data_IF_443621632851
#
_entry.id   IF_443621632851
#
_cell.length_a   1.000
_cell.length_b   1.000
_cell.length_c   1.000
_cell.angle_alpha   90.00
_cell.angle_beta   90.00
_cell.angle_gamma   90.00
#
_symmetry.space_group_name_H-M   'P 1'
#
loop_
_entity.id
_entity.type
_entity.pdbx_description
1 polymer ?
#
# COMPACT_ATOMS: atom_id res chain seq x y z
N UNK A 1 -24.05 12.68 -11.59
CA UNK A 1 -23.47 11.43 -10.96
C UNK A 1 -23.65 10.33 -12.24
N UNK A 2 -22.15 9.48 -12.50
CA UNK A 2 -22.60 8.27 -12.95
C UNK A 2 -23.67 7.31 -12.67
N UNK A 3 -24.94 6.81 -13.67
CA UNK A 3 -25.67 5.98 -12.94
C UNK A 3 -24.99 4.66 -12.54
N UNK A 4 -24.89 4.71 -11.18
CA UNK A 4 -24.92 3.38 -11.17
C UNK A 4 -25.01 1.98 -11.36
N UNK A 5 -24.27 1.56 -11.98
CA UNK A 5 -24.51 0.22 -12.41
C UNK A 5 -25.29 -1.23 -12.28
N UNK A 6 -26.59 -1.08 -12.85
CA UNK A 6 -27.56 -2.08 -12.57
C UNK A 6 -27.22 -3.17 -13.93
N UNK A 7 -27.25 -4.16 -13.62
CA UNK A 7 -27.21 -5.10 -14.39
C UNK A 7 -28.24 -6.58 -14.09
N UNK A 8 -28.30 -7.48 -14.88
CA UNK A 8 -29.08 -8.61 -14.77
C UNK A 8 -28.70 -9.94 -15.01
N UNK A 9 -28.29 -10.35 -13.68
CA UNK A 9 -28.19 -11.73 -13.97
C UNK A 9 -28.47 -12.35 -15.20
N UNK A 10 -28.15 -13.80 -15.20
CA UNK A 10 -28.41 -14.89 -16.16
C UNK A 10 -29.34 -15.68 -16.17
N UNK A 11 -29.81 -15.91 -14.49
CA UNK A 11 -30.98 -15.89 -13.75
C UNK A 11 -32.10 -14.79 -13.97
N UNK A 12 -31.90 -13.97 -14.68
CA UNK A 12 -33.18 -12.66 -14.68
C UNK A 12 -33.45 -11.66 -12.95
N UNK A 13 -32.31 -12.26 -12.17
CA UNK A 13 -32.45 -11.09 -10.94
C UNK A 13 -31.46 -10.10 -11.43
N UNK A 14 -31.60 -9.22 -10.94
CA UNK A 14 -30.45 -8.01 -10.85
C UNK A 14 -29.91 -8.25 -10.44
N UNK A 15 -28.27 -7.64 -10.24
CA UNK A 15 -26.86 -7.45 -10.41
C UNK A 15 -26.06 -6.49 -10.14
N UNK A 16 -25.84 -5.80 -8.97
CA UNK A 16 -25.80 -4.69 -8.79
C UNK A 16 -24.02 -4.52 -8.29
N UNK A 17 -23.03 -3.71 -9.46
CA UNK A 17 -21.19 -4.01 -9.17
C UNK A 17 -21.15 -2.17 -9.17
N UNK A 18 -20.08 -2.44 -8.36
CA UNK A 18 -19.22 -1.16 -8.21
C UNK A 18 -17.49 -1.75 -8.66
N UNK A 19 -16.47 -0.62 -9.16
CA UNK A 19 -15.21 -1.04 -9.06
C UNK A 19 -14.69 0.43 -8.76
N UNK A 20 -13.37 0.06 -7.68
CA UNK A 20 -12.66 0.57 -7.66
C UNK A 20 -11.47 0.68 -7.28
N UNK A 21 -10.52 1.59 -7.49
CA UNK A 21 -8.97 1.60 -7.72
C UNK A 21 -8.62 2.13 -5.95
N UNK A 22 -7.47 1.35 -5.57
CA UNK A 22 -7.08 2.01 -4.19
C UNK A 22 -5.30 1.57 -4.44
N UNK A 23 -4.80 3.52 -4.01
CA UNK A 23 -3.21 3.40 -4.17
C UNK A 23 -1.95 2.19 -3.13
N UNK A 24 -1.18 1.55 -3.39
CA UNK A 24 -0.33 1.78 -2.24
C UNK A 24 0.28 2.34 -1.52
N UNK A 25 0.54 2.09 -0.38
CA UNK A 25 1.13 3.20 0.57
C UNK A 25 2.77 2.69 0.86
N UNK A 26 3.60 3.69 1.22
CA UNK A 26 4.88 3.15 1.81
C UNK A 26 4.92 3.49 3.10
N UNK A 27 5.25 3.41 3.67
CA UNK A 27 5.52 3.28 5.66
C UNK A 27 6.70 4.04 5.69
N UNK A 28 6.84 5.53 6.22
CA UNK A 28 7.86 5.76 6.56
C UNK A 28 8.37 6.10 8.12
N UNK A 29 7.60 6.31 9.12
CA UNK A 29 7.00 5.17 10.58
C UNK A 29 6.29 4.15 10.03
N UNK A 30 7.47 2.94 10.72
CA UNK A 30 6.63 1.64 10.71
C UNK A 30 5.74 1.33 11.46
N UNK A 31 4.72 0.56 10.77
CA UNK A 31 3.88 -0.12 11.90
C UNK A 31 4.38 -2.02 12.02
N UNK A 32 4.76 -2.36 12.76
CA UNK A 32 5.17 -3.27 13.26
C UNK A 32 4.85 -4.09 14.61
N UNK A 33 3.83 -4.54 14.63
CA UNK A 33 3.79 -5.11 16.19
C UNK A 33 2.11 -5.21 16.50
N UNK A 34 1.17 -6.03 16.88
CA UNK A 34 -0.25 -5.41 17.15
C UNK A 34 -0.24 -5.31 18.54
N UNK A 35 -0.91 -4.31 18.92
CA UNK A 35 -1.58 -4.57 20.70
C UNK A 35 -2.84 -5.43 20.64
N UNK A 36 -3.76 -5.45 19.75
CA UNK A 36 -5.02 -6.32 19.53
C UNK A 36 -4.94 -7.11 18.50
N UNK A 37 -4.56 -8.43 18.62
CA UNK A 37 -5.12 -9.31 17.14
C UNK A 37 -6.58 -9.61 16.53
N UNK A 38 -7.10 -9.45 17.51
CA UNK A 38 -8.59 -9.24 17.38
C UNK A 38 -9.36 -8.32 16.31
N UNK A 39 -8.63 -6.80 17.22
CA UNK A 39 -9.33 -5.38 15.86
C UNK A 39 -8.02 -5.16 15.44
N UNK A 40 -6.98 -5.96 15.13
CA UNK A 40 -6.07 -5.81 14.24
C UNK A 40 -5.23 -4.10 14.53
N UNK A 41 -5.02 -4.03 15.69
CA UNK A 41 -4.23 -2.83 16.07
C UNK A 41 -3.16 -2.61 16.56
N UNK A 42 -2.36 -1.35 16.51
CA UNK A 42 -1.39 -1.45 16.46
C UNK A 42 -0.23 -1.48 18.16
N UNK A 43 0.70 -1.46 18.13
CA UNK A 43 1.60 -1.05 19.23
C UNK A 43 1.80 0.16 19.17
N UNK A 44 2.34 0.91 18.10
CA UNK A 44 2.29 2.16 17.78
C UNK A 44 1.74 2.46 16.99
N UNK A 45 2.07 3.95 16.65
CA UNK A 45 1.40 4.92 15.55
C UNK A 45 2.43 4.36 14.18
N UNK A 46 1.55 5.05 12.99
CA UNK A 46 2.71 5.23 11.79
C UNK A 46 1.95 5.98 10.60
N UNK A 47 3.39 6.06 9.72
CA UNK A 47 2.42 7.25 8.74
C UNK A 47 3.41 6.48 7.55
N UNK A 48 2.48 7.13 6.31
CA UNK A 48 3.07 6.87 5.10
C UNK A 48 3.07 7.77 4.18
N UNK A 49 3.21 7.80 2.84
CA UNK A 49 3.29 7.98 1.78
C UNK A 49 2.18 7.18 0.87
N UNK A 50 1.05 8.10 0.39
CA UNK A 50 0.47 7.40 -0.88
C UNK A 50 0.81 7.64 -1.77
N UNK A 51 1.18 6.29 -2.50
CA UNK A 51 1.77 6.47 -4.27
C UNK A 51 0.55 6.70 -5.23
N UNK A 52 1.13 7.36 -5.61
CA UNK A 52 0.54 7.37 -7.78
C UNK A 52 -0.48 5.84 -7.93
N UNK A 53 -1.54 5.97 -8.59
CA UNK A 53 -2.47 5.11 -8.87
C UNK A 53 -2.32 5.22 -10.28
N UNK A 54 -1.60 5.57 -11.22
CA UNK A 54 -1.39 5.60 -12.35
C UNK A 54 -0.23 4.96 -12.65
N UNK A 55 0.61 4.68 -11.28
CA UNK A 55 1.91 3.66 -11.31
C UNK A 55 1.53 2.31 -10.64
N UNK A 56 0.70 2.84 -9.22
CA UNK A 56 0.94 1.45 -8.70
C UNK A 56 -0.69 1.29 -7.53
N UNK A 57 -1.56 0.73 -8.24
CA UNK A 57 -2.79 0.45 -7.59
C UNK A 57 -3.02 -1.16 -7.65
N UNK A 58 -4.34 -1.24 -6.66
CA UNK A 58 -5.28 -2.62 -7.24
C UNK A 58 -6.56 -1.88 -7.41
N UNK A 59 -7.30 -2.87 -7.88
CA UNK A 59 -8.00 -3.11 -8.45
C UNK A 59 -9.51 -3.69 -8.54
N UNK A 60 -10.25 -3.30 -8.02
CA UNK A 60 -11.26 -4.52 -7.27
C UNK A 60 -12.76 -4.14 -8.00
N UNK A 61 -13.46 -5.26 -8.38
CA UNK A 61 -14.76 -5.25 -8.78
C UNK A 61 -15.10 -5.75 -7.71
N UNK A 62 -16.76 -5.55 -7.42
CA UNK A 62 -17.74 -6.26 -6.78
C UNK A 62 -18.82 -6.26 -7.00
N UNK A 63 -19.98 -7.40 -7.09
CA UNK A 63 -20.89 -7.46 -7.56
C UNK A 63 -21.70 -8.14 -6.15
N UNK A 64 -22.75 -7.93 -6.03
CA UNK A 64 -24.20 -8.55 -5.32
C UNK A 64 -25.42 -8.86 -5.74
N UNK A 65 -25.90 -9.99 -5.57
CA UNK A 65 -27.25 -10.32 -6.33
C UNK A 65 -27.39 -11.68 -5.54
N UNK A 66 -29.16 -11.71 -5.54
CA UNK A 66 -30.12 -12.71 -4.88
C UNK A 66 -29.85 -14.05 -5.13
N UNK A 67 -29.17 -14.06 -6.55
CA UNK A 67 -28.93 -15.51 -7.60
C UNK A 67 -27.38 -15.98 -6.89
N UNK A 68 -26.47 -15.11 -6.47
CA UNK A 68 -25.34 -15.88 -5.81
C UNK A 68 -25.44 -16.81 -4.71
N UNK A 69 -25.18 -18.39 -4.34
CA UNK A 69 -25.38 -19.01 -3.66
C UNK A 69 -24.30 -18.84 -2.11
N UNK A 70 -23.14 -17.91 -2.13
CA UNK A 70 -22.18 -17.77 -1.46
C UNK A 70 -21.43 -16.95 -1.84
N UNK A 71 -20.57 -16.07 -0.80
CA UNK A 71 -19.70 -14.70 -0.95
C UNK A 71 -18.26 -15.79 -2.16
N UNK A 72 -17.66 -14.92 -2.69
CA UNK A 72 -16.71 -15.40 -3.51
C UNK A 72 -15.31 -14.77 -3.19
N UNK A 73 -13.84 -14.86 -3.25
CA UNK A 73 -13.12 -13.96 -4.26
C UNK A 73 -12.26 -14.31 -5.03
N UNK A 74 -11.95 -13.84 -6.24
CA UNK A 74 -10.74 -14.04 -6.67
C UNK A 74 -9.83 -12.79 -6.94
N UNK A 75 -8.28 -13.37 -6.85
CA UNK A 75 -7.04 -12.63 -6.81
C UNK A 75 -6.74 -12.79 -7.85
N UNK A 76 -6.36 -12.32 -8.25
CA UNK A 76 -5.22 -11.96 -9.95
C UNK A 76 -5.64 -12.80 -10.89
N UNK A 77 -7.13 -13.42 -10.79
CA UNK A 77 -7.48 -14.49 -11.79
C UNK A 77 -7.96 -15.84 -10.86
N UNK A 78 -7.33 -16.32 -10.03
CA UNK A 78 -7.24 -17.65 -9.49
C UNK A 78 -8.22 -17.16 -7.88
N UNK A 79 -9.95 -17.89 -8.08
CA UNK A 79 -10.28 -18.06 -6.88
C UNK A 79 -9.49 -18.90 -5.57
N UNK A 80 -9.89 -17.98 -4.28
CA UNK A 80 -9.42 -17.76 -2.92
C UNK A 80 -10.36 -18.95 -2.35
N UNK A 81 -10.09 -20.50 -2.24
CA UNK A 81 -11.12 -21.09 -2.22
C UNK A 81 -11.16 -20.98 -0.49
N UNK A 82 -12.34 -20.90 0.14
CA UNK A 82 -12.25 -20.59 1.52
C UNK A 82 -12.38 -19.00 2.05
N UNK A 83 -12.39 -18.07 1.10
CA UNK A 83 -12.88 -16.86 1.50
C UNK A 83 -13.70 -16.23 2.21
N UNK A 84 -15.08 -17.21 1.86
CA UNK A 84 -16.06 -16.71 2.77
C UNK A 84 -16.23 -17.30 4.24
N UNK A 85 -15.24 -18.30 4.75
CA UNK A 85 -15.01 -18.10 5.80
C UNK A 85 -13.63 -17.44 6.63
N UNK A 86 -12.84 -16.76 5.50
CA UNK A 86 -12.30 -15.90 6.19
C UNK A 86 -12.10 -14.52 7.05
N UNK A 87 -11.59 -14.72 7.77
CA UNK A 87 -12.59 -13.31 8.98
C UNK A 87 -11.52 -11.68 8.69
N UNK A 88 -10.76 -12.06 7.71
CA UNK A 88 -9.99 -10.49 7.50
C UNK A 88 -11.12 -10.02 6.32
N UNK A 89 -11.69 -11.09 5.22
CA UNK A 89 -12.49 -10.52 4.28
C UNK A 89 -13.65 -10.00 4.83
N UNK A 90 -14.41 -11.32 5.65
CA UNK A 90 -15.23 -11.13 6.30
C UNK A 90 -16.16 -9.60 6.83
N UNK A 91 -14.58 -9.88 8.11
CA UNK A 91 -14.52 -8.55 8.75
C UNK A 91 -15.14 -7.11 7.81
N UNK A 92 -14.16 -6.99 6.58
CA UNK A 92 -14.66 -5.81 5.74
C UNK A 92 -15.90 -5.79 5.13
N UNK A 93 -16.21 -6.80 4.82
CA UNK A 93 -18.08 -6.90 3.71
C UNK A 93 -18.76 -6.89 5.34
N UNK A 94 -18.45 -7.20 6.50
CA UNK A 94 -19.65 -7.55 7.24
C UNK A 94 -19.73 -6.10 7.94
N UNK A 95 -18.40 -5.19 8.07
CA UNK A 95 -18.15 -4.02 8.55
C UNK A 95 -18.84 -2.79 7.53
N UNK A 96 -18.79 -3.10 6.60
CA UNK A 96 -19.12 -2.20 5.44
C UNK A 96 -20.28 -2.39 5.18
N UNK A 97 -21.02 -3.71 5.31
CA UNK A 97 -22.58 -4.03 5.34
C UNK A 97 -23.45 -3.67 6.31
N UNK A 98 -23.01 -3.70 7.71
CA UNK A 98 -23.52 -2.72 8.54
C UNK A 98 -23.91 -1.20 8.36
N UNK A 99 -23.32 -0.54 7.35
CA UNK A 99 -23.25 0.77 7.22
C UNK A 99 -24.02 0.95 5.94
N UNK A 100 -24.80 -0.14 5.47
CA UNK A 100 -25.44 -0.15 4.16
C UNK A 100 -26.67 0.84 4.42
N UNK A 101 -26.77 2.04 3.11
CA UNK A 101 -28.00 2.44 2.68
C UNK A 101 -29.01 1.80 2.01
N UNK A 102 -30.29 2.29 1.72
CA UNK A 102 -31.26 1.89 0.25
C UNK A 102 -30.78 2.58 -0.56
N UNK A 103 -30.55 1.57 -1.80
CA UNK A 103 -30.11 1.89 -3.32
C UNK A 103 -31.29 2.57 -3.97
N UNK A 104 -31.24 3.40 -4.38
CA UNK A 104 -32.33 4.19 -5.37
C UNK A 104 -31.82 4.76 -6.65
N UNK A 105 -32.67 4.38 -7.08
CA UNK A 105 -32.80 5.15 -8.96
C UNK A 105 -32.57 5.95 -9.11
N UNK A 106 -32.77 6.77 -10.36
CA UNK A 106 -32.62 8.20 -10.21
C UNK A 106 -33.79 8.94 -10.03
N UNK A 107 -35.06 8.51 -9.83
CA UNK A 107 -36.23 8.57 -9.85
C UNK A 107 -36.49 8.26 -8.09
N UNK A 108 -35.52 8.39 -7.81
CA UNK A 108 -35.62 7.82 -5.44
C UNK A 108 -36.82 6.51 -5.76
N UNK A 109 -36.56 5.51 -6.41
CA UNK A 109 -37.44 4.24 -6.28
C UNK A 109 -36.75 3.62 -5.67
N UNK A 110 -36.75 2.91 -4.43
CA UNK A 110 -35.96 1.97 -4.40
C UNK A 110 -35.38 0.34 -4.88
N UNK A 111 -34.45 0.36 -4.88
CA UNK A 111 -34.00 -0.73 -5.78
C UNK A 111 -34.02 -2.08 -4.74
N UNK A 112 -32.56 -1.53 -3.43
CA UNK A 112 -32.55 -2.13 -2.55
C UNK A 112 -32.88 -1.94 -1.21
N UNK A 113 -33.73 -2.48 -0.46
CA UNK A 113 -33.39 -2.28 0.96
C UNK A 113 -32.10 -2.02 1.84
N UNK A 114 -31.63 -1.19 2.90
CA UNK A 114 -30.65 -1.69 3.92
C UNK A 114 -31.34 -3.40 4.20
N UNK A 115 -31.89 -3.99 4.75
CA UNK A 115 -32.56 -5.04 4.65
C UNK A 115 -31.86 -6.23 3.34
N UNK A 116 -32.49 -5.65 2.40
CA UNK A 116 -31.66 -5.99 0.75
C UNK A 116 -30.72 -6.83 1.18
N UNK A 117 -29.52 -6.06 1.00
CA UNK A 117 -28.26 -6.27 1.08
C UNK A 117 -28.02 -7.51 1.76
N UNK A 118 -28.36 -7.73 2.95
CA UNK A 118 -28.13 -9.08 4.14
C UNK A 118 -28.64 -9.83 3.52
N UNK A 119 -29.42 -9.95 2.38
CA UNK A 119 -30.18 -11.25 1.78
C UNK A 119 -28.67 -11.72 0.65
N UNK A 120 -28.57 -10.72 0.06
CA UNK A 120 -27.49 -11.40 -1.06
C UNK A 120 -26.33 -11.56 -0.59
N UNK A 121 -25.36 -12.64 -1.49
CA UNK A 121 -24.05 -12.85 -1.28
C UNK A 121 -23.07 -11.54 -2.37
N UNK A 122 -22.17 -11.68 -2.28
CA UNK A 122 -21.06 -10.80 -3.04
C UNK A 122 -20.04 -11.45 -3.53
N UNK A 123 -19.68 -11.33 -5.07
CA UNK A 123 -18.63 -12.04 -5.72
C UNK A 123 -17.65 -10.29 -6.07
N UNK A 124 -16.34 -10.87 -5.85
CA UNK A 124 -15.37 -9.84 -5.51
C UNK A 124 -13.81 -10.35 -6.27
N UNK A 125 -13.63 -9.66 -7.62
CA UNK A 125 -13.01 -9.86 -8.56
C UNK A 125 -11.68 -8.89 -8.18
N UNK A 126 -10.21 -9.18 -7.45
CA UNK A 126 -9.54 -8.06 -7.48
C UNK A 126 -8.17 -8.50 -8.08
N UNK A 127 -7.13 -7.98 -8.71
CA UNK A 127 -6.20 -7.56 -9.26
C UNK A 127 -5.14 -6.45 -8.82
N UNK A 128 -3.72 -6.70 -9.03
CA UNK A 128 -2.71 -5.41 -8.52
C UNK A 128 -1.89 -5.09 -9.92
N UNK A 129 -1.81 -3.90 -10.22
CA UNK A 129 -1.04 -3.01 -11.44
C UNK A 129 0.33 -3.87 -11.34
N UNK A 130 0.75 -3.92 -9.92
CA UNK A 130 2.29 -4.84 -9.59
C UNK A 130 2.25 -6.10 -9.24
N UNK A 131 3.69 -6.64 -9.48
CA UNK A 131 3.84 -8.09 -9.05
C UNK A 131 3.28 -8.76 -7.64
N UNK A 132 2.58 -8.89 -7.20
CA UNK A 132 2.12 -9.62 -6.06
C UNK A 132 2.85 -9.66 -4.98
N UNK A 133 3.98 -10.27 -5.46
CA UNK A 133 5.06 -11.15 -4.52
C UNK A 133 6.09 -10.06 -4.47
N UNK A 134 6.33 -8.91 -5.29
CA UNK A 134 7.43 -7.44 -4.85
C UNK A 134 7.18 -6.77 -3.52
N UNK A 135 6.66 -7.56 -2.89
CA UNK A 135 6.52 -6.69 -1.51
C UNK A 135 6.10 -5.15 -1.41
N UNK A 136 5.30 -4.35 -2.54
CA UNK A 136 4.82 -3.23 -2.63
C UNK A 136 3.38 -3.35 -1.49
N UNK A 137 3.42 -3.46 -0.68
CA UNK A 137 1.77 -3.75 -0.03
C UNK A 137 0.78 -4.25 -0.67
N UNK A 138 0.88 -4.84 -1.39
CA UNK A 138 -0.03 -5.69 -2.20
C UNK A 138 -1.44 -5.83 -1.53
N UNK A 139 -1.45 -6.22 -0.09
CA UNK A 139 -2.18 -6.33 0.90
C UNK A 139 -3.29 -5.34 1.13
N UNK A 140 -2.49 -4.45 1.62
CA UNK A 140 -3.58 -2.74 2.09
C UNK A 140 -3.92 -2.06 0.84
N UNK A 141 -3.36 -1.81 -0.57
CA UNK A 141 -4.05 -1.59 -1.45
C UNK A 141 -5.19 -2.84 -1.80
N UNK A 142 -5.16 -3.39 -1.77
CA UNK A 142 -6.30 -4.91 -2.49
C UNK A 142 -7.41 -4.47 -1.07
N UNK A 143 -6.98 -4.31 -0.04
CA UNK A 143 -8.66 -4.14 1.21
C UNK A 143 -9.04 -2.90 1.08
N UNK A 144 -8.00 -1.59 0.54
CA UNK A 144 -8.34 -0.50 1.32
C UNK A 144 -9.58 -0.29 -0.45
N UNK A 145 -8.93 -0.89 -1.66
CA UNK A 145 -10.05 -1.18 -2.90
C UNK A 145 -11.17 -2.09 -2.78
N UNK A 146 -11.10 -2.70 -2.13
CA UNK A 146 -12.05 -3.59 -1.42
C UNK A 146 -13.34 -2.92 -0.96
N UNK A 147 -12.92 -2.22 0.43
CA UNK A 147 -13.93 -0.81 1.20
C UNK A 147 -14.17 -0.35 0.65
N UNK A 148 -13.64 0.36 -0.42
CA UNK A 148 -14.00 1.52 -1.44
C UNK A 148 -15.15 1.29 -2.22
N UNK A 149 -14.71 -0.15 -2.85
CA UNK A 149 -15.65 -0.94 -3.58
C UNK A 149 -17.32 -0.77 -3.30
N UNK A 150 -17.29 -1.23 -1.74
CA UNK A 150 -17.84 -2.46 -1.07
C UNK A 150 -18.78 -0.59 -0.84
N UNK A 151 -18.18 0.26 -0.36
CA UNK A 151 -18.69 1.71 0.49
C UNK A 151 -19.78 2.07 -0.76
N UNK A 152 -19.11 2.36 -2.17
CA UNK A 152 -19.87 2.06 -3.14
C UNK A 152 -21.02 1.32 -3.33
N UNK A 153 -20.50 0.08 -3.42
CA UNK A 153 -21.52 -0.51 -3.76
C UNK A 153 -23.62 -0.51 -2.66
N UNK A 154 -22.81 -0.65 -1.24
CA UNK A 154 -23.80 -0.45 -0.42
C UNK A 154 -24.48 1.16 -0.20
N UNK A 155 -23.95 1.65 -0.67
CA UNK A 155 -24.40 3.37 -0.63
C UNK A 155 -23.78 4.01 0.84
N UNK A 156 -22.66 3.31 1.70
CA UNK A 156 -22.37 3.07 2.79
C UNK A 156 -22.12 4.69 3.56
N UNK A 157 -22.69 4.51 4.34
CA UNK A 157 -22.62 6.24 5.00
C UNK A 157 -21.69 6.08 6.51
N UNK A 158 -20.42 6.37 6.79
CA UNK A 158 -19.81 6.23 7.96
C UNK A 158 -21.12 7.65 9.29
N UNK A 159 -20.96 6.93 10.21
CA UNK A 159 -21.62 6.96 11.62
C UNK A 159 -20.43 8.23 11.97
N UNK A 160 -19.40 7.94 11.78
CA UNK A 160 -18.22 8.61 12.51
C UNK A 160 -16.95 8.89 11.53
N UNK A 161 -16.76 10.38 11.67
CA UNK A 161 -14.98 10.58 10.60
C UNK A 161 -14.42 9.24 11.00
N UNK A 162 -14.00 8.47 9.63
CA UNK A 162 -13.27 7.57 9.48
C UNK A 162 -13.06 6.12 10.04
N UNK A 163 -14.65 5.89 9.98
CA UNK A 163 -15.14 4.95 10.46
C UNK A 163 -14.60 3.85 9.27
N UNK A 164 -14.58 4.04 8.16
CA UNK A 164 -14.28 3.19 7.04
C UNK A 164 -12.92 2.55 7.38
N UNK A 165 -12.28 3.54 7.63
CA UNK A 165 -10.67 3.11 8.02
C UNK A 165 -10.36 2.19 9.07
N UNK A 166 -11.22 1.86 10.11
CA UNK A 166 -11.27 0.72 11.11
C UNK A 166 -11.58 -0.41 10.52
N UNK A 167 -12.94 -0.27 9.36
CA UNK A 167 -13.14 -1.60 9.32
C UNK A 167 -12.19 -2.13 7.99
N UNK A 168 -11.34 -1.18 7.24
CA UNK A 168 -9.89 -2.03 6.33
C UNK A 168 -9.13 -2.05 7.30
N UNK A 169 -8.32 -1.46 8.33
CA UNK A 169 -7.90 -1.66 9.54
C UNK A 169 -7.46 -3.72 9.73
N UNK A 170 -9.38 -4.00 9.62
CA UNK A 170 -9.23 -5.43 10.05
C UNK A 170 -9.01 -6.26 9.11
N UNK A 171 -9.33 -6.05 7.93
CA UNK A 171 -8.54 -6.72 6.80
C UNK A 171 -7.39 -6.34 6.58
N UNK A 172 -6.69 -5.74 6.44
CA UNK A 172 -4.88 -5.48 6.63
C UNK A 172 -4.99 -4.27 7.52
N UNK A 173 -3.80 -4.27 8.34
CA UNK A 173 -3.39 -3.29 9.50
C UNK A 173 -3.24 -1.81 8.29
N UNK A 174 -1.98 -1.66 7.52
CA UNK A 174 -1.56 -0.67 6.83
C UNK A 174 -2.48 -0.42 5.79
N UNK A 175 -3.81 -1.33 5.62
CA UNK A 175 -4.94 -0.66 4.56
C UNK A 175 -5.71 0.66 4.81
N UNK A 176 -6.03 1.00 6.08
CA UNK A 176 -6.63 2.24 6.98
C UNK A 176 -6.36 3.57 6.01
N UNK A 177 -4.40 3.38 5.76
CA UNK A 177 -3.71 4.46 5.59
C UNK A 177 -3.69 4.51 3.79
N UNK A 178 -4.41 3.72 3.09
CA UNK A 178 -4.35 3.54 1.41
C UNK A 178 -6.22 3.94 1.26
N UNK A 179 -6.85 4.40 2.17
CA UNK A 179 -8.11 5.18 2.07
C UNK A 179 -7.96 6.84 1.46
N UNK A 180 -6.86 7.29 1.81
CA UNK A 180 -6.53 9.03 1.46
C UNK A 180 -5.38 8.53 0.97
N UNK A 181 -5.46 10.06 0.46
CA UNK A 181 -4.40 10.40 -0.73
C UNK A 181 -3.33 11.55 0.18
N UNK A 182 -2.22 11.38 -0.45
CA UNK A 182 -0.89 12.17 0.35
C UNK A 182 0.06 11.79 1.40
N UNK A 183 -0.01 11.85 2.73
CA UNK A 183 0.86 11.59 4.07
C UNK A 183 -0.32 11.29 4.64
N UNK A 184 -0.15 10.02 5.02
CA UNK A 184 -1.36 9.41 6.37
C UNK A 184 -0.70 8.63 7.32
N UNK A 185 -1.82 9.07 8.30
CA UNK A 185 -0.94 8.37 9.57
C UNK A 185 -1.89 7.79 9.98
N UNK A 186 -1.68 6.58 10.62
CA UNK A 186 -2.76 5.75 11.11
C UNK A 186 -2.51 5.57 13.05
N UNK A 187 -3.17 6.57 13.29
CA UNK A 187 -3.25 6.70 14.98
C UNK A 187 -3.70 5.24 15.75
N UNK A 188 -2.34 5.02 16.64
CA UNK A 188 -2.84 3.65 17.43
C UNK A 188 -4.30 3.49 18.10
N UNK A 189 -4.62 4.81 18.56
CA UNK A 189 -6.09 4.38 19.72
C UNK A 189 -5.96 4.10 20.69
N UNK A 190 -6.62 3.11 21.57
CA UNK A 190 -6.22 2.46 23.06
C UNK A 190 -7.37 3.23 23.85
N UNK A 191 -7.55 4.55 23.47
CA UNK A 191 -8.62 5.05 24.93
C UNK A 191 -10.19 4.21 24.77
N UNK A 192 -10.47 3.95 23.80
CA UNK A 192 -11.44 3.40 23.03
C UNK A 192 -11.80 1.61 23.66
N UNK A 193 -12.97 1.27 24.20
CA UNK A 193 -12.91 -0.08 24.22
C UNK A 193 -13.16 -1.23 23.37
N UNK A 194 -13.63 -0.51 22.27
CA UNK A 194 -14.30 -0.48 20.98
C UNK A 194 -13.09 -0.43 19.51
N UNK A 195 -11.99 0.29 19.77
CA UNK A 195 -11.21 0.27 19.29
C UNK A 195 -11.32 1.10 17.99
N UNK A 196 -12.21 2.30 18.43
CA UNK A 196 -12.88 3.30 17.16
C UNK A 196 -12.07 4.41 17.18
N UNK A 197 -11.20 4.22 17.68
CA UNK A 197 -10.18 5.53 18.06
C UNK A 197 -8.60 4.96 17.28
N UNK A 198 -8.47 4.10 16.73
CA UNK A 198 -7.90 3.11 16.04
C UNK A 198 -8.06 3.36 14.37
N UNK A 199 -7.64 4.67 14.11
CA UNK A 199 -7.62 5.26 12.31
C UNK A 199 -7.09 6.04 11.94
N UNK A 200 -7.23 5.80 10.72
CA UNK A 200 -6.15 6.46 9.88
C UNK A 200 -7.15 8.10 9.20
N UNK A 201 -5.71 9.14 9.62
CA UNK A 201 -6.07 10.75 9.16
C UNK A 201 -5.24 10.70 8.56
N UNK A 202 -5.96 11.70 7.17
CA UNK A 202 -4.58 12.51 6.46
C UNK A 202 -4.00 13.59 7.04
N UNK A 203 -2.74 13.83 7.09
CA UNK A 203 -1.87 14.77 7.47
C UNK A 203 -1.97 16.12 6.68
N UNK A 204 -1.54 15.60 5.52
CA UNK A 204 -1.35 16.30 3.96
C UNK A 204 -2.16 15.36 2.78
N UNK A 205 -2.48 16.00 1.85
CA UNK A 205 -3.08 15.86 0.76
C UNK A 205 -2.25 15.58 -0.21
N UNK A 206 -2.47 14.70 -1.46
CA UNK A 206 -0.99 14.68 -2.65
C UNK A 206 -0.90 15.97 -3.59
N UNK A 207 -1.11 16.93 -2.98
CA UNK A 207 -0.93 18.33 -3.34
C UNK A 207 -0.15 19.20 -2.96
N UNK A 208 -0.31 18.75 -1.56
CA UNK A 208 0.51 19.61 -0.28
C UNK A 208 2.30 19.69 -0.77
N UNK A 209 2.72 18.76 -1.35
CA UNK A 209 3.98 18.59 -1.47
C UNK A 209 4.23 18.04 -2.63
N UNK A 210 4.28 17.79 -3.84
CA UNK A 210 3.82 17.92 -5.40
C UNK A 210 5.21 17.62 -6.16
N UNK A 211 5.96 17.98 -5.31
CA UNK A 211 7.59 17.59 -5.74
C UNK A 211 8.18 15.69 -5.38
N UNK A 212 7.54 15.56 -4.28
CA UNK A 212 8.03 14.51 -3.69
C UNK A 212 7.88 13.42 -4.60
N UNK A 213 8.61 12.41 -4.94
CA UNK A 213 8.86 11.35 -5.60
C UNK A 213 9.49 10.20 -4.82
N UNK A 214 9.30 9.14 -5.74
CA UNK A 214 9.68 7.45 -4.74
C UNK A 214 10.21 6.92 -6.20
N UNK A 215 11.42 6.40 -6.15
CA UNK A 215 12.58 5.40 -6.95
C UNK A 215 12.24 4.03 -6.42
N UNK A 216 11.74 2.57 -6.65
CA UNK A 216 11.66 1.75 -5.88
C UNK A 216 12.17 0.60 -6.66
N UNK A 217 13.22 0.10 -6.15
CA UNK A 217 14.18 -0.80 -6.59
C UNK A 217 13.43 -1.94 -6.21
N UNK A 218 13.26 -3.50 -7.39
CA UNK A 218 12.54 -4.33 -6.98
C UNK A 218 13.12 -5.78 -6.91
N UNK A 219 14.31 -5.83 -5.94
CA UNK A 219 15.59 -6.67 -5.63
C UNK A 219 14.88 -8.09 -5.49
N UNK A 220 13.90 -8.31 -5.16
CA UNK A 220 12.97 -9.82 -5.10
C UNK A 220 11.81 -9.83 -5.68
N UNK A 221 11.12 -10.39 -6.20
CA UNK A 221 9.63 -11.01 -6.73
C UNK A 221 9.64 -12.18 -6.20
N UNK A 222 10.45 -12.96 -4.83
CA UNK A 222 10.02 -14.24 -4.47
C UNK A 222 9.08 -13.86 -3.43
N UNK A 223 8.62 -15.21 -3.48
CA UNK A 223 7.16 -15.48 -1.53
C UNK A 223 8.30 -14.89 -0.35
N UNK A 224 8.08 -14.33 0.15
CA UNK A 224 8.73 -13.85 1.24
C UNK A 224 8.85 -15.05 2.72
N UNK A 225 10.36 -15.09 2.87
CA UNK A 225 10.60 -16.16 3.98
C UNK A 225 9.13 -16.40 4.90
N UNK A 226 9.53 -15.11 5.90
CA UNK A 226 8.22 -14.97 6.73
C UNK A 226 7.41 -13.61 6.41
N UNK A 227 6.45 -14.23 6.97
CA UNK A 227 5.22 -13.55 6.08
C UNK A 227 5.33 -12.33 7.42
N UNK A 228 4.55 -10.75 6.85
CA UNK A 228 5.13 -9.43 8.14
C UNK A 228 3.62 -10.17 9.13
N UNK A 229 3.04 -11.06 9.44
CA UNK A 229 1.75 -11.57 10.23
C UNK A 229 2.74 -12.25 11.15
N UNK A 230 2.83 -13.03 10.91
CA UNK A 230 3.61 -14.34 11.78
C UNK A 230 5.17 -13.28 12.43
N UNK A 231 6.06 -12.53 11.38
CA UNK A 231 7.06 -11.66 11.98
C UNK A 231 7.03 -10.74 12.64
N UNK A 232 5.99 -9.90 12.68
CA UNK A 232 5.77 -9.02 14.02
C UNK A 232 4.96 -9.90 15.52
N UNK A 233 4.20 -10.80 14.89
CA UNK A 233 3.73 -11.41 16.53
C UNK A 233 5.06 -12.08 17.36
N UNK A 234 5.88 -12.71 16.65
CA UNK A 234 7.40 -13.21 17.24
C UNK A 234 8.40 -12.13 17.68
N UNK A 235 7.99 -10.53 17.04
CA UNK A 235 8.54 -9.66 17.26
C UNK A 235 8.08 -9.00 18.57
N UNK A 236 7.15 -9.05 18.86
CA UNK A 236 6.39 -8.69 19.97
C UNK A 236 6.17 -9.50 21.14
N UNK A 237 6.51 -11.11 21.22
CA UNK A 237 6.69 -11.68 21.84
C UNK A 237 8.24 -11.76 22.42
N UNK A 238 9.40 -11.72 21.47
CA UNK A 238 10.75 -11.95 21.89
C UNK A 238 11.96 -10.21 21.75
N UNK A 239 11.21 -9.38 20.88
CA UNK A 239 12.34 -8.85 20.77
C UNK A 239 12.46 -7.41 21.97
N UNK A 240 13.14 -7.02 22.52
CA UNK A 240 13.31 -6.39 24.12
C UNK A 240 13.36 -5.08 23.63
N UNK A 241 13.87 -4.43 22.36
CA UNK A 241 13.99 -3.35 21.69
C UNK A 241 12.58 -3.24 21.01
N UNK A 242 11.74 -3.85 20.61
CA UNK A 242 10.45 -3.52 19.96
C UNK A 242 9.92 -2.68 21.05
N UNK A 243 9.93 -3.26 22.21
CA UNK A 243 8.82 -2.72 23.12
C UNK A 243 9.60 -0.93 23.47
N UNK A 244 10.53 -0.90 23.58
CA UNK A 244 11.62 0.44 23.90
C UNK A 244 10.99 1.22 22.26
N UNK A 245 11.45 0.73 21.57
CA UNK A 245 10.84 1.51 20.07
C UNK A 245 9.06 1.79 20.26
N UNK A 246 8.47 1.31 20.62
CA UNK A 246 7.17 1.38 21.01
C UNK A 246 6.55 2.69 22.22
N UNK A 247 7.32 2.48 23.13
CA UNK A 247 7.13 3.26 23.83
C UNK A 247 7.62 4.28 23.73
N UNK A 248 9.13 4.57 23.25
CA UNK A 248 9.46 5.67 23.68
C UNK A 248 10.25 6.30 22.54
N UNK A 249 9.92 5.86 21.40
CA UNK A 249 10.89 5.98 20.16
C UNK A 249 10.00 6.70 18.93
N UNK A 250 8.66 5.92 18.53
CA UNK A 250 8.08 6.08 17.41
C UNK A 250 7.12 7.13 18.13
N UNK A 251 6.74 7.85 19.34
CA UNK A 251 5.41 9.04 19.59
C UNK A 251 6.75 10.36 19.10
N UNK A 252 7.76 10.70 19.32
CA UNK A 252 8.54 11.63 18.94
C UNK A 252 8.70 11.58 16.93
N UNK A 253 9.32 10.61 16.76
CA UNK A 253 9.30 10.38 15.67
C UNK A 253 7.58 10.46 14.22
N UNK A 254 6.83 10.70 15.56
CA UNK A 254 5.93 10.76 14.27
C UNK A 254 5.14 12.40 14.46
N UNK A 255 5.21 12.91 15.98
CA UNK A 255 5.61 13.93 15.97
C UNK A 255 6.35 15.23 14.57
N UNK A 256 7.59 14.48 15.25
CA UNK A 256 8.78 15.55 13.75
C UNK A 256 8.69 15.22 12.20
N UNK A 257 8.02 14.10 12.30
CA UNK A 257 7.77 13.57 10.46
C UNK A 257 6.84 14.21 10.17
N UNK A 258 5.30 14.68 10.95
CA UNK A 258 4.37 14.89 10.39
C UNK A 258 4.94 16.82 10.15
N UNK A 259 5.72 17.41 11.21
CA UNK A 259 5.73 18.67 10.53
C UNK A 259 6.93 18.62 9.90
N UNK A 260 8.01 17.46 9.22
CA UNK A 260 8.48 17.67 8.13
C UNK A 260 7.42 17.80 6.95
N UNK A 261 6.53 16.85 7.41
CA UNK A 261 5.55 16.85 6.01
C UNK A 261 4.73 18.49 5.45
N UNK A 262 4.69 18.76 6.79
CA UNK A 262 3.82 19.93 7.22
C UNK A 262 4.92 21.30 5.88
N UNK A 263 5.79 21.34 6.63
CA UNK A 263 6.87 22.67 5.97
C UNK A 263 7.92 21.90 5.06
N UNK A 264 6.83 20.53 4.35
CA UNK A 264 8.05 20.29 2.71
C UNK A 264 9.67 20.55 3.46
N UNK A 265 9.92 19.90 4.73
CA UNK A 265 11.20 19.79 5.26
C UNK A 265 12.17 18.33 4.75
N UNK A 266 12.50 18.09 3.34
CA UNK A 266 13.14 16.57 2.52
C UNK A 266 14.00 16.68 3.79
N UNK A 267 15.16 17.39 4.55
CA UNK A 267 16.40 16.68 5.49
C UNK A 267 16.04 16.41 6.50
N UNK A 268 14.89 16.78 7.15
CA UNK A 268 14.33 15.93 8.31
C UNK A 268 13.68 14.75 8.18
N UNK A 269 12.60 15.19 6.85
CA UNK A 269 11.97 13.69 6.23
C UNK A 269 12.64 12.41 6.31
N UNK A 270 13.81 12.76 5.86
CA UNK A 270 14.55 12.00 4.62
C UNK A 270 15.56 11.07 6.25
N UNK A 271 15.94 11.79 7.11
CA UNK A 271 16.60 11.66 8.29
C UNK A 271 15.84 10.67 8.88
N UNK A 272 14.48 11.18 9.26
CA UNK A 272 13.70 10.04 10.38
C UNK A 272 13.23 8.86 9.51
N UNK A 273 12.78 9.06 7.69
CA UNK A 273 12.37 7.79 7.07
C UNK A 273 13.45 6.27 6.80
N UNK A 274 14.78 7.27 6.71
CA UNK A 274 16.31 6.10 7.11
C UNK A 274 16.01 5.73 8.71
N UNK A 275 16.34 6.27 9.27
CA UNK A 275 16.29 5.70 11.21
C UNK A 275 15.40 5.16 11.27
N UNK A 276 14.22 5.12 10.93
CA UNK A 276 12.85 4.14 11.38
C UNK A 276 12.68 3.13 10.60
N UNK A 277 13.01 2.91 8.86
CA UNK A 277 13.76 1.97 8.51
C UNK A 277 14.94 0.71 9.33
N UNK A 278 16.04 1.30 9.55
CA UNK A 278 16.61 0.65 10.00
C UNK A 278 16.48 0.16 11.33
N UNK A 279 15.67 0.87 12.44
CA UNK A 279 15.05 0.78 13.42
C UNK A 279 14.07 -0.39 13.55
N UNK A 280 13.63 -0.66 12.08
CA UNK A 280 12.66 -1.43 12.13
C UNK A 280 13.19 -2.89 12.08
N UNK A 281 14.01 -2.88 10.93
CA UNK A 281 15.13 -3.95 10.82
C UNK A 281 15.92 -4.73 12.00
N UNK A 282 16.24 -3.82 12.64
CA UNK A 282 17.46 -3.72 13.81
C UNK A 282 15.86 -4.94 15.06
N UNK A 283 15.20 -4.81 15.17
CA UNK A 283 14.02 -5.07 16.24
C UNK A 283 13.28 -6.59 15.15
N UNK A 284 13.61 -6.31 13.87
CA UNK A 284 13.31 -8.37 13.40
C UNK A 284 14.46 -8.36 13.83
N UNK A 285 15.58 -7.65 13.53
CA UNK A 285 17.23 -8.79 14.37
C UNK A 285 17.23 -9.16 15.49
N UNK A 286 16.71 -8.18 16.36
CA UNK A 286 16.45 -8.74 18.24
C UNK A 286 15.33 -9.68 18.36
N UNK A 287 14.51 -10.13 16.98
CA UNK A 287 13.63 -11.12 17.56
C UNK A 287 14.03 -12.55 17.69
N UNK A 288 13.15 -13.66 18.09
CA UNK A 288 14.02 -14.66 18.50
C UNK A 288 12.99 -16.05 17.66
N UNK A 289 13.71 -16.81 16.83
CA UNK A 289 14.83 -16.67 16.31
C UNK A 289 14.48 -14.92 15.25
N UNK A 290 15.97 -14.44 15.12
CA UNK A 290 16.00 -13.54 14.21
C UNK A 290 15.18 -13.01 12.68
N UNK A 291 14.90 -12.44 12.18
CA UNK A 291 14.16 -11.81 11.00
C UNK A 291 15.37 -11.29 10.13
N UNK A 292 15.57 -11.91 8.88
CA UNK A 292 16.17 -10.95 7.74
C UNK A 292 15.27 -10.74 6.58
N UNK A 293 15.13 -9.72 6.60
CA UNK A 293 14.28 -9.23 5.58
C UNK A 293 14.99 -8.71 4.36
N UNK A 294 16.00 -7.86 5.09
CA UNK A 294 17.07 -7.16 3.76
C UNK A 294 18.01 -8.09 3.70
N UNK A 295 18.82 -7.85 2.47
CA UNK A 295 20.23 -8.57 1.98
C UNK A 295 20.65 -7.86 1.75
N UNK A 296 22.28 -8.39 0.68
CA UNK A 296 22.91 -7.34 0.43
C UNK A 296 23.10 -6.57 -0.56
N UNK A 297 21.41 -6.65 -1.72
CA UNK A 297 21.68 -6.06 -2.39
C UNK A 297 21.23 -4.34 -1.57
N UNK A 298 20.33 -4.93 -0.91
CA UNK A 298 19.07 -3.84 0.16
C UNK A 298 20.55 -3.18 1.37
N UNK A 299 21.70 -3.89 1.51
CA UNK A 299 22.83 -3.21 2.37
C UNK A 299 23.34 -2.10 0.84
N UNK A 300 23.66 -2.84 -0.11
CA UNK A 300 24.60 -1.92 -1.13
C UNK A 300 24.20 -0.44 -1.26
N UNK A 301 22.60 -0.47 -1.66
CA UNK A 301 21.88 0.63 -1.96
C UNK A 301 22.19 1.63 -0.65
N UNK A 302 21.39 1.32 0.25
CA UNK A 302 22.15 1.93 1.53
C UNK A 302 23.17 3.05 1.50
N UNK A 303 24.57 2.28 1.30
CA UNK A 303 25.85 2.46 1.16
C UNK A 303 25.87 3.37 -0.01
N UNK A 304 25.36 3.45 -1.07
CA UNK A 304 25.59 4.09 -2.18
C UNK A 304 24.61 5.30 -1.82
N UNK A 305 23.42 5.42 -1.42
CA UNK A 305 22.51 6.54 -1.15
C UNK A 305 23.49 7.28 0.35
N UNK A 306 24.10 6.90 1.57
CA UNK A 306 24.88 7.76 1.84
C UNK A 306 25.96 8.77 1.57
N UNK A 307 26.45 7.54 0.48
CA UNK A 307 27.96 8.20 -0.30
C UNK A 307 27.15 9.19 -1.20
N UNK A 308 26.16 9.26 -1.76
CA UNK A 308 25.55 10.13 -2.52
C UNK A 308 24.94 11.64 -1.71
N UNK A 309 24.45 11.08 -0.56
CA UNK A 309 23.76 12.43 0.55
C UNK A 309 25.14 13.03 0.49
N UNK A 310 25.88 12.43 1.10
CA UNK A 310 27.61 12.97 1.62
C UNK A 310 28.34 13.48 0.54
N UNK A 311 28.42 13.25 -0.50
CA UNK A 311 29.01 13.61 -1.93
C UNK A 311 27.94 14.96 -2.22
N UNK A 312 26.76 15.10 -1.76
CA UNK A 312 25.58 16.35 -2.51
C UNK A 312 25.75 17.32 -1.53
N UNK A 313 26.17 17.08 -0.06
CA UNK A 313 26.25 17.85 1.08
C UNK A 313 24.99 17.91 1.69
N UNK A 314 24.08 17.60 1.40
CA UNK A 314 22.91 17.96 2.18
C UNK A 314 21.84 16.10 1.72
N UNK A 315 20.70 15.91 2.20
CA UNK A 315 20.36 14.49 1.84
C UNK A 315 19.38 15.49 0.96
N UNK A 316 19.54 14.14 -0.75
CA UNK A 316 19.01 14.93 -1.62
C UNK A 316 17.65 13.28 -2.04
N UNK A 317 18.44 11.96 -0.96
CA UNK A 317 17.50 10.65 -1.59
C UNK A 317 17.42 10.29 -0.17
N UNK A 318 16.52 9.70 0.56
CA UNK A 318 15.72 8.57 1.89
C UNK A 318 15.40 7.13 0.95
N UNK A 319 16.31 6.32 1.68
CA UNK A 319 15.72 4.80 1.78
C UNK A 319 14.61 4.64 2.66
N UNK A 320 13.68 3.29 2.26
CA UNK A 320 13.04 2.92 3.29
C UNK A 320 12.98 1.49 2.83
N UNK A 321 12.97 0.59 3.63
CA UNK A 321 13.02 -0.72 3.40
C UNK A 321 11.62 -1.70 4.00
N UNK A 322 10.50 -1.93 3.51
CA UNK A 322 9.69 -2.88 4.34
C UNK A 322 9.94 -4.44 4.58
N UNK A 323 8.98 -5.42 4.92
CA UNK A 323 9.26 -6.45 5.05
C UNK A 323 9.71 -7.26 3.75
N UNK A 324 10.46 -6.83 3.02
CA UNK A 324 11.72 -7.56 2.42
C UNK A 324 12.59 -6.80 1.85
N UNK A 325 13.18 -6.94 0.95
CA UNK A 325 14.42 -6.46 0.30
C UNK A 325 14.47 -5.36 -0.85
N UNK A 326 13.37 -5.03 -1.21
CA UNK A 326 13.13 -3.86 -1.86
C UNK A 326 13.23 -2.49 -1.48
N UNK A 327 13.96 -2.06 -2.64
CA UNK A 327 13.93 -0.77 -1.24
C UNK A 327 13.28 0.28 -2.03
N UNK A 328 12.64 1.00 -1.19
CA UNK A 328 11.87 2.83 -1.97
C UNK A 328 12.92 3.93 -1.28
N UNK A 329 13.10 4.19 -2.11
CA UNK A 329 14.12 5.51 -2.50
C UNK A 329 13.15 6.68 -2.81
N UNK A 330 12.99 7.92 -1.63
CA UNK A 330 12.60 8.59 -1.50
C UNK A 330 13.29 10.06 -2.22
N UNK A 331 12.88 10.76 -2.74
CA UNK A 331 13.49 11.83 -3.71
C UNK A 331 12.69 13.27 -3.83
N UNK A 332 13.06 13.95 -4.18
CA UNK A 332 12.90 15.43 -5.02
C UNK A 332 12.64 15.46 -6.32
N UNK A 333 11.56 15.68 -6.84
CA UNK A 333 11.30 15.99 -8.93
C UNK A 333 12.72 16.28 -9.53
N UNK A 334 13.74 17.20 -8.61
CA UNK A 334 14.66 17.85 -9.35
C UNK A 334 15.76 17.12 -9.18
N UNK A 335 16.00 15.92 -8.22
CA UNK A 335 16.85 14.51 -8.20
C UNK A 335 16.34 13.74 -8.54
N UNK A 336 15.33 13.18 -9.15
CA UNK A 336 14.45 12.00 -9.40
C UNK A 336 15.15 11.24 -10.63
N UNK A 337 15.89 12.34 -11.73
CA UNK A 337 16.54 11.52 -12.69
C UNK A 337 17.63 11.29 -12.28
N UNK A 338 18.70 12.26 -11.16
CA UNK A 338 20.07 11.83 -11.06
C UNK A 338 19.76 10.54 -9.83
N UNK A 339 19.08 10.83 -9.34
CA UNK A 339 18.90 9.10 -8.49
C UNK A 339 18.58 8.27 -9.43
N UNK A 340 17.84 8.11 -10.15
CA UNK A 340 17.33 7.13 -11.27
C UNK A 340 18.59 6.54 -12.10
N UNK A 341 19.61 6.81 -12.25
CA UNK A 341 20.37 7.29 -13.11
C UNK A 341 21.46 6.67 -12.37
N UNK A 342 22.03 7.18 -10.93
CA UNK A 342 22.85 6.58 -10.31
C UNK A 342 22.75 4.71 -9.99
N UNK A 343 21.54 4.99 -9.92
CA UNK A 343 20.50 3.56 -9.48
C UNK A 343 20.80 2.41 -11.02
N UNK A 344 20.99 3.16 -11.76
CA UNK A 344 21.00 2.17 -13.59
C UNK A 344 22.29 2.49 -13.39
N UNK A 345 23.54 2.91 -13.37
CA UNK A 345 24.61 2.71 -13.28
C UNK A 345 25.06 1.25 -12.11
N UNK A 346 24.87 1.35 -10.97
CA UNK A 346 25.14 0.36 -10.33
C UNK A 346 24.21 -1.25 -10.54
N UNK A 347 22.51 -0.76 -11.02
CA UNK A 347 22.25 -1.97 -11.55
C UNK A 347 21.56 -1.58 -12.85
N UNK A 348 22.12 -2.24 -13.37
CA UNK A 348 21.73 -2.49 -15.22
C UNK A 348 20.61 -2.79 -15.39
N UNK A 349 20.08 -2.45 -16.96
CA UNK A 349 18.78 -3.04 -16.93
C UNK A 349 18.99 -4.43 -17.30
N UNK A 350 17.23 -5.31 -16.32
CA UNK A 350 17.37 -6.53 -16.46
C UNK A 350 16.42 -6.73 -17.70
N UNK A 351 16.01 -6.91 -18.92
CA UNK A 351 14.98 -7.72 -19.65
C UNK A 351 14.17 -6.70 -19.79
N UNK A 352 12.94 -6.56 -20.47
CA UNK A 352 12.41 -5.62 -21.38
C UNK A 352 11.30 -5.08 -19.78
N UNK A 353 10.86 -3.39 -20.40
CA UNK A 353 10.26 -2.83 -18.81
C UNK A 353 10.78 -2.95 -17.83
N UNK A 354 11.74 -2.57 -17.45
CA UNK A 354 12.93 -2.89 -16.43
C UNK A 354 12.37 -1.14 -16.06
N UNK A 355 12.23 -0.57 -16.43
CA UNK A 355 11.40 1.17 -15.97
C UNK A 355 10.09 1.54 -16.03
N UNK A 356 9.12 1.68 -14.72
CA UNK A 356 7.92 1.01 -15.41
C UNK A 356 7.14 2.53 -16.34
N UNK A 357 7.94 3.54 -16.23
CA UNK A 357 7.77 4.83 -17.17
C UNK A 357 8.74 5.00 -18.16
N UNK A 358 8.70 5.19 -19.51
CA UNK A 358 8.98 5.43 -20.58
C UNK A 358 10.01 6.25 -20.65
N UNK A 359 9.92 7.76 -20.17
CA UNK A 359 9.97 8.75 -20.62
C UNK A 359 11.01 8.81 -19.03
N UNK A 360 10.36 8.64 -18.13
CA UNK A 360 11.87 8.41 -16.74
C UNK A 360 12.67 7.78 -17.31
N UNK A 361 12.72 6.30 -17.99
CA UNK A 361 13.58 5.34 -18.36
C UNK A 361 14.39 6.03 -19.38
N UNK A 362 14.54 6.77 -20.44
CA UNK A 362 15.01 7.14 -21.35
C UNK A 362 15.60 8.74 -20.65
N UNK A 363 15.39 9.65 -19.69
CA UNK A 363 15.79 10.84 -19.17
C UNK A 363 17.23 9.87 -18.27
N UNK A 364 16.78 8.83 -17.32
CA UNK A 364 17.96 8.39 -16.70
C UNK A 364 19.21 7.74 -17.82
N UNK A 365 18.82 7.29 -18.76
CA UNK A 365 19.78 6.69 -19.71
C UNK A 365 20.87 7.92 -20.41
N UNK A 366 20.07 9.09 -20.28
CA UNK A 366 20.76 10.14 -21.03
C UNK A 366 21.19 11.20 -19.83
N UNK A 367 21.38 10.76 -19.21
CA UNK A 367 21.78 11.29 -17.84
C UNK A 367 23.16 11.29 -17.48
N UNK A 368 24.03 12.55 -17.35
CA UNK A 368 25.45 12.56 -17.51
C UNK A 368 25.46 12.41 -15.74
N UNK A 369 26.35 11.35 -14.87
CA UNK A 369 26.62 11.07 -13.77
C UNK A 369 27.46 12.18 -13.26
N UNK A 370 27.60 13.23 -12.59
CA UNK A 370 28.82 13.81 -12.21
C UNK A 370 30.22 12.89 -11.77
N UNK A 371 31.36 13.12 -11.94
CA UNK A 371 32.60 12.35 -12.09
C UNK A 371 32.76 12.26 -10.51
N UNK A 372 32.80 13.32 -10.05
CA UNK A 372 32.95 13.43 -8.38
C UNK A 372 32.20 12.53 -7.57
N UNK A 373 30.51 12.29 -8.21
CA UNK A 373 29.59 11.59 -7.15
C UNK A 373 29.87 9.81 -7.49
N UNK A 374 30.31 9.47 -8.92
CA UNK A 374 30.90 8.32 -9.40
C UNK A 374 32.04 7.98 -8.41
N UNK A 375 33.08 8.50 -8.28
CA UNK A 375 34.11 8.24 -7.21
C UNK A 375 33.90 8.20 -5.94
N UNK A 376 33.14 9.08 -5.20
CA UNK A 376 32.66 8.94 -3.75
C UNK A 376 31.87 7.38 -3.97
N UNK A 377 30.82 7.47 -4.91
CA UNK A 377 30.00 5.79 -4.82
C UNK A 377 31.17 4.92 -5.14
N UNK A 378 31.88 5.05 -6.09
CA UNK A 378 32.81 3.95 -6.40
C UNK A 378 33.36 3.12 -4.56
N UNK A 379 33.62 4.07 -3.85
CA UNK A 379 34.25 3.95 -2.77
C UNK A 379 33.39 2.86 -1.67
N UNK A 380 32.03 2.67 -2.83
CA UNK A 380 31.55 1.40 -1.40
C UNK A 380 31.00 -0.26 -1.78
N UNK A 381 32.39 -0.09 -2.76
CA UNK A 381 32.88 -1.45 -3.14
C UNK A 381 31.55 -2.31 -4.44
N UNK A 382 30.55 -1.49 -4.45
CA UNK A 382 29.43 -2.24 -6.04
C UNK A 382 30.35 -2.04 -6.89
N UNK A 383 30.10 -3.55 -7.68
CA UNK A 383 30.41 -3.65 -9.11
C UNK A 383 28.85 -3.64 -10.11
N UNK A 384 28.69 -3.18 -10.43
CA UNK A 384 26.87 -2.72 -11.47
C UNK A 384 27.11 -4.34 -12.03
N UNK A 385 25.88 -4.83 -11.46
CA UNK A 385 25.54 -6.24 -11.93
C UNK A 385 23.54 -6.06 -12.53
N UNK A 386 23.47 -6.52 -13.50
CA UNK A 386 22.18 -6.91 -14.31
C UNK A 386 21.96 -7.74 -13.53
N UNK A 387 20.24 -7.66 -12.92
CA UNK A 387 19.63 -9.01 -12.82
C UNK A 387 19.06 -9.46 -11.23
N UNK A 388 20.34 -8.22 -10.28
CA UNK A 388 20.06 -8.09 -9.39
C UNK A 388 18.77 -7.40 -8.45
N UNK A 389 18.21 -6.14 -9.77
CA UNK A 389 17.42 -5.63 -9.58
C UNK A 389 16.29 -6.44 -10.71
N UNK A 390 15.04 -6.30 -10.36
CA UNK A 390 13.96 -7.13 -11.58
C UNK A 390 13.39 -6.01 -12.28
N UNK A 391 13.30 -4.92 -11.31
CA UNK A 391 12.51 -3.87 -11.93
C UNK A 391 13.07 -2.58 -11.49
N UNK A 392 12.44 -1.22 -11.80
CA UNK A 392 12.35 -0.36 -11.60
C UNK A 392 11.16 0.59 -11.20
N UNK A 393 10.81 1.26 -10.41
CA UNK A 393 9.57 2.06 -10.53
C UNK A 393 9.87 3.49 -10.09
N UNK A 394 9.35 4.08 -11.04
CA UNK A 394 9.37 5.60 -10.79
C UNK A 394 7.83 5.95 -10.85
N UNK A 395 7.20 6.70 -9.54
CA UNK A 395 6.33 7.29 -9.20
C UNK A 395 6.23 8.65 -8.05
N UNK A 396 4.76 8.96 -7.76
CA UNK A 396 4.62 10.21 -6.89
C UNK A 396 4.25 10.24 -5.80
N UNK A 397 3.99 10.78 -4.95
CA UNK A 397 2.53 10.92 -4.03
C UNK A 397 1.66 11.10 -4.86
N UNK A 398 0.39 10.10 -4.40
CA UNK A 398 -1.09 10.52 -5.18
C UNK A 398 -2.33 10.50 -4.45
N UNK A 399 -3.29 10.69 -4.62
CA UNK A 399 -4.86 10.55 -4.03
C UNK A 399 -5.25 8.80 -3.57
N UNK A 400 -6.44 9.40 -2.61
CA UNK A 400 -6.98 8.55 -2.17
C UNK A 400 -7.62 7.28 -3.61
N UNK A 401 -8.19 6.44 -2.75
CA UNK A 401 -9.48 5.69 -3.92
C UNK A 401 -9.98 6.33 -4.97
N UNK A 402 -10.37 5.62 -5.95
CA UNK A 402 -10.77 6.60 -6.77
C UNK A 402 -11.72 5.33 -7.85
N UNK A 403 -13.43 5.41 -7.65
CA UNK A 403 -14.44 4.69 -8.43
C UNK A 403 -13.96 4.93 -10.17
N UNK A 404 -14.04 3.83 -10.82
CA UNK A 404 -13.94 3.21 -11.72
C UNK A 404 -14.67 2.86 -12.77
N UNK A 405 -15.25 4.10 -13.43
CA UNK A 405 -16.69 3.95 -14.04
C UNK A 405 -16.95 2.99 -15.06
N UNK A 406 -15.98 3.06 -16.36
CA UNK A 406 -16.88 2.54 -17.75
C UNK A 406 -15.53 1.69 -18.66
N UNK A 407 -14.59 1.21 -17.98
CA UNK A 407 -13.89 0.07 -19.31
C UNK A 407 -13.04 -0.99 -18.29
N UNK A 408 -12.92 -1.17 -16.95
CA UNK A 408 -12.25 -2.40 -16.15
C UNK A 408 -13.41 -3.14 -15.50
N UNK A 409 -14.12 -3.70 -15.69
CA UNK A 409 -15.18 -4.80 -14.77
C UNK A 409 -14.09 -6.09 -15.21
N UNK A 410 -13.78 -6.57 -13.69
CA UNK A 410 -13.03 -8.10 -13.43
C UNK A 410 -14.35 -8.95 -13.35
N UNK A 411 -15.22 -8.55 -13.01
CA UNK A 411 -16.38 -9.23 -12.93
C UNK A 411 -17.02 -9.67 -14.65
N UNK A 412 -17.65 -10.51 -15.18
CA UNK A 412 -18.86 -10.50 -16.47
C UNK A 412 -20.09 -10.10 -15.50
N UNK A 413 -20.49 -9.12 -16.82
CA UNK A 413 -22.02 -8.51 -16.42
C UNK A 413 -23.63 -9.30 -16.55
N UNK A 414 -23.41 -10.12 -16.68
CA UNK A 414 -24.00 -11.23 -16.80
C UNK A 414 -24.22 -12.45 -15.84
N UNK A 415 -22.91 -12.80 -15.53
CA UNK A 415 -22.54 -14.12 -14.59
C UNK A 415 -22.51 -13.69 -12.95
N UNK A 416 -21.83 -12.13 -13.12
CA UNK A 416 -20.79 -12.06 -11.86
C UNK A 416 -19.60 -13.06 -11.80
N UNK A 417 -18.90 -13.71 -12.34
CA UNK A 417 -17.92 -14.12 -11.79
C UNK A 417 -16.80 -13.92 -12.80
N UNK A 418 -15.24 -14.16 -12.33
CA UNK A 418 -14.46 -13.28 -12.87
C UNK A 418 -14.07 -13.48 -13.97
N UNK A 419 -13.53 -12.91 -14.68
CA UNK A 419 -12.96 -12.27 -16.40
C UNK A 419 -11.56 -12.02 -16.59
N UNK A 420 -10.78 -11.45 -14.95
CA UNK A 420 -9.80 -11.18 -15.19
C UNK A 420 -8.86 -12.62 -15.00
N UNK A 421 -8.04 -12.73 -16.37
CA UNK A 421 -7.08 -13.41 -16.36
C UNK A 421 -5.57 -12.70 -16.60
N UNK A 422 -5.05 -13.06 -15.40
CA UNK A 422 -3.62 -12.77 -15.46
C UNK A 422 -2.54 -13.24 -16.62
N UNK A 423 -2.27 -12.47 -17.27
CA UNK A 423 -1.24 -12.97 -18.09
C UNK A 423 -0.04 -12.67 -17.37
N UNK A 424 0.59 -13.98 -16.95
CA UNK A 424 1.41 -14.42 -16.53
C UNK A 424 3.23 -14.00 -17.15
#
# INVERSE_FOLDING_TARGET
MSPQQTFVHSSGAPMYMETSSAPTNIATIKYWGKADAKWNTPINDSVSVTLNQDDLKAVTTVAASSSFEKDRLWLNGEEEEGAAANKRFRACIDGVRALATAKKDADGKVLVTKEGWSRMKIHVSSYNTFPTAAGLASSAAGYAALVAALTLLFGAKEEFPGQLTTIARQGSGSACRSLDGGFVAWRKGGEKADWSDSLAEQVANEKHWPEIRAVIMVVSDAKKDTSSTAGMSTSVETSLLLKHRAETVVSKRMETIEKAFLAKDFETFGQLTMADSNQFHATCMDTYPPIFYMNDISNSIIRIIHAYNKWAGKIRAAYTFDAGPNAVLFTLDEYAVEVGALMLHYYPEFGENYVNNPDFGMKIKAFDLDDGLLEATAKTGREPKSGEVKMMYYTSSGPGPQRLTDTILNLDTTTGLNTYMYKK
#
